data_IF_664410038290
#
_entry.id   IF_664410038290
#
_cell.length_a   1.000
_cell.length_b   1.000
_cell.length_c   1.000
_cell.angle_alpha   90.00
_cell.angle_beta   90.00
_cell.angle_gamma   90.00
#
_symmetry.space_group_name_H-M   'P 1'
#
loop_
_entity.id
_entity.type
_entity.pdbx_description
1 polymer ?
#
# COMPACT_ATOMS: atom_id res chain seq x y z
N UNK A 1 -10.16 17.56 -35.46
CA UNK A 1 -10.26 16.24 -34.60
C UNK A 1 -10.04 16.99 -33.03
N UNK A 2 -10.66 16.15 -32.28
CA UNK A 2 -11.03 16.98 -30.93
C UNK A 2 -10.14 16.16 -30.16
N UNK A 3 -9.53 16.84 -29.62
CA UNK A 3 -8.12 16.44 -28.70
C UNK A 3 -9.02 16.63 -27.45
N UNK A 4 -9.52 15.64 -26.50
CA UNK A 4 -10.02 15.59 -25.66
C UNK A 4 -8.94 15.33 -24.64
N UNK A 5 -8.07 15.99 -23.62
CA UNK A 5 -7.16 16.08 -22.96
C UNK A 5 -8.03 15.79 -21.55
N UNK A 6 -8.11 14.31 -21.21
CA UNK A 6 -8.78 13.87 -19.83
C UNK A 6 -8.30 14.69 -18.81
N UNK A 7 -8.79 15.88 -18.43
CA UNK A 7 -8.49 16.23 -17.06
C UNK A 7 -7.85 15.62 -16.11
N UNK A 8 -6.53 15.84 -15.54
CA UNK A 8 -6.03 14.79 -14.26
C UNK A 8 -7.21 14.33 -13.08
N UNK A 9 -8.02 15.58 -13.35
CA UNK A 9 -9.11 15.29 -11.79
C UNK A 9 -10.32 14.81 -12.14
N UNK A 10 -10.67 14.55 -13.41
CA UNK A 10 -12.00 13.53 -14.28
C UNK A 10 -10.69 12.18 -13.77
N UNK A 11 -9.47 11.84 -14.05
CA UNK A 11 -8.92 10.62 -14.53
C UNK A 11 -8.88 10.25 -13.23
N UNK A 12 -8.42 10.98 -11.98
CA UNK A 12 -8.48 10.73 -10.69
C UNK A 12 -10.00 10.10 -10.43
N UNK A 13 -10.76 10.66 -10.85
CA UNK A 13 -11.93 10.33 -10.31
C UNK A 13 -12.74 9.02 -11.08
N UNK A 14 -12.70 8.89 -12.46
CA UNK A 14 -12.71 7.78 -13.18
C UNK A 14 -11.99 6.39 -12.82
N UNK A 15 -10.53 6.76 -12.49
CA UNK A 15 -9.91 5.71 -11.87
C UNK A 15 -10.23 5.14 -10.65
N UNK A 16 -10.60 5.99 -9.68
CA UNK A 16 -11.20 5.66 -7.83
C UNK A 16 -12.60 4.96 -8.62
N UNK A 17 -13.39 5.27 -9.28
CA UNK A 17 -14.66 4.86 -9.46
C UNK A 17 -14.69 3.36 -10.05
N UNK A 18 -13.42 3.09 -10.97
CA UNK A 18 -13.41 1.67 -11.65
C UNK A 18 -12.36 0.83 -10.47
N UNK A 19 -11.70 1.40 -9.77
CA UNK A 19 -10.53 0.49 -8.97
C UNK A 19 -11.32 -0.06 -7.39
N UNK A 20 -12.64 0.89 -7.01
CA UNK A 20 -13.20 0.65 -6.15
C UNK A 20 -14.67 -0.69 -6.59
N UNK A 21 -15.21 -0.72 -8.31
CA UNK A 21 -16.44 -1.58 -8.73
C UNK A 21 -15.29 -2.85 -8.44
N UNK A 22 -13.81 -2.72 -8.74
CA UNK A 22 -13.08 -4.03 -8.96
C UNK A 22 -12.70 -4.42 -7.31
N UNK A 23 -13.00 -3.86 -6.92
CA UNK A 23 -12.63 -3.97 -5.14
C UNK A 23 -13.41 -4.75 -4.39
N UNK A 24 -14.74 -4.33 -4.95
CA UNK A 24 -15.94 -4.87 -4.17
C UNK A 24 -16.17 -6.21 -4.89
N UNK A 25 -15.47 -6.37 -6.04
CA UNK A 25 -15.79 -7.57 -6.66
C UNK A 25 -15.17 -9.09 -6.49
N UNK A 26 -13.73 -8.55 -5.75
CA UNK A 26 -12.68 -9.99 -5.27
C UNK A 26 -12.35 -9.71 -3.80
N UNK A 27 -13.74 -10.22 -2.78
CA UNK A 27 -13.43 -10.31 -1.64
C UNK A 27 -13.44 -11.97 -2.29
N UNK A 28 -11.67 -12.56 -1.60
CA UNK A 28 -11.06 -14.15 -1.14
C UNK A 28 -10.69 -14.32 -2.47
N UNK A 29 -9.09 -14.63 -2.47
CA UNK A 29 -8.48 -15.75 -2.25
C UNK A 29 -6.87 -15.44 -2.01
N UNK A 30 -6.66 -16.07 -1.25
CA UNK A 30 -4.88 -16.34 -0.95
C UNK A 30 -4.36 -15.69 0.15
N UNK A 31 -4.48 -16.02 1.55
CA UNK A 31 -2.98 -15.73 2.52
C UNK A 31 -3.03 -17.46 3.29
N UNK A 32 -1.98 -18.05 3.13
CA UNK A 32 -1.73 -19.38 4.66
C UNK A 32 -1.00 -18.39 5.80
N UNK A 33 -2.11 -17.69 6.73
CA UNK A 33 -0.98 -17.10 7.41
C UNK A 33 -0.39 -18.50 8.24
N UNK A 34 1.30 -18.26 8.91
CA UNK A 34 1.96 -18.76 9.52
C UNK A 34 2.92 -18.17 10.51
N UNK A 35 2.38 -17.02 11.13
CA UNK A 35 2.92 -15.86 12.15
C UNK A 35 1.72 -15.54 13.35
N UNK A 36 2.11 -14.97 14.30
CA UNK A 36 1.29 -14.65 15.56
C UNK A 36 0.62 -13.24 14.76
N UNK A 37 0.00 -13.18 14.35
CA UNK A 37 -0.82 -11.85 13.83
C UNK A 37 -1.18 -11.21 15.00
N UNK A 38 -0.54 -9.53 15.27
CA UNK A 38 -1.37 -8.91 16.00
C UNK A 38 -2.99 -8.84 15.86
N UNK A 39 -3.91 -8.39 17.09
CA UNK A 39 -4.88 -7.91 17.09
C UNK A 39 -5.57 -6.94 16.36
N UNK A 40 -5.70 -6.45 15.67
CA UNK A 40 -6.22 -6.16 14.45
C UNK A 40 -7.26 -5.22 13.77
N UNK A 41 -7.90 -3.97 13.99
CA UNK A 41 -8.73 -3.40 14.18
C UNK A 41 -9.91 -2.99 12.97
N UNK A 42 -8.81 -2.25 11.85
CA UNK A 42 -9.56 -1.80 11.10
C UNK A 42 -9.33 -2.37 9.17
N UNK A 43 -8.06 -3.10 9.54
CA UNK A 43 -7.48 -3.52 8.01
C UNK A 43 -7.72 -5.67 8.10
N UNK A 44 -7.68 -6.37 6.68
CA UNK A 44 -7.67 -7.69 7.16
C UNK A 44 -6.53 -8.21 7.20
N UNK A 45 -6.35 -9.30 7.80
CA UNK A 45 -5.09 -9.57 7.65
C UNK A 45 -4.00 -10.04 6.86
N UNK A 46 -5.30 -10.25 5.56
CA UNK A 46 -3.97 -10.18 4.14
C UNK A 46 -3.34 -8.62 3.91
N UNK A 47 -3.80 -7.75 4.33
CA UNK A 47 -3.53 -6.50 3.96
C UNK A 47 -2.00 -6.03 4.64
N UNK A 48 -2.87 -6.15 6.48
CA UNK A 48 -1.68 -6.24 7.43
C UNK A 48 -0.17 -7.02 6.91
N UNK A 49 -0.31 -8.22 6.38
CA UNK A 49 0.96 -9.05 5.90
C UNK A 49 1.29 -8.35 4.81
N UNK A 50 0.19 -7.58 3.91
CA UNK A 50 1.07 -7.20 2.46
C UNK A 50 2.01 -6.25 3.24
N UNK A 51 1.32 -5.03 3.53
CA UNK A 51 2.00 -3.75 4.83
C UNK A 51 3.16 -4.34 5.03
N UNK A 52 3.21 -5.14 6.13
CA UNK A 52 4.13 -5.86 7.06
C UNK A 52 5.36 -6.26 5.58
N UNK A 53 5.14 -6.75 4.88
CA UNK A 53 5.78 -7.60 3.75
C UNK A 53 6.79 -6.16 3.18
N UNK A 54 6.50 -5.22 2.73
CA UNK A 54 6.62 -4.09 1.78
C UNK A 54 7.63 -3.17 2.44
N UNK A 55 7.61 -3.30 4.19
CA UNK A 55 8.76 -2.38 5.15
C UNK A 55 9.60 -2.70 4.70
N UNK A 56 9.92 -4.02 4.24
CA UNK A 56 11.31 -5.25 4.54
C UNK A 56 12.60 -3.76 2.84
N UNK A 57 11.78 -3.64 2.10
CA UNK A 57 12.39 -2.62 1.20
C UNK A 57 12.03 -1.12 1.12
N UNK A 58 10.97 -0.64 1.71
CA UNK A 58 10.77 0.68 1.63
C UNK A 58 11.41 1.47 2.44
N UNK A 59 11.12 0.80 4.31
CA UNK A 59 11.97 1.17 5.12
C UNK A 59 13.16 0.21 5.81
N UNK A 60 14.05 -0.15 4.51
CA UNK A 60 15.48 -0.70 5.12
C UNK A 60 16.15 0.80 5.76
N UNK A 61 16.83 0.22 6.79
CA UNK A 61 17.70 1.00 7.71
C UNK A 61 16.52 1.96 8.80
N UNK A 62 15.11 1.84 8.51
CA UNK A 62 14.77 2.11 9.98
C UNK A 62 15.16 3.01 10.90
N UNK A 63 15.41 3.91 11.69
CA UNK A 63 15.83 3.70 12.77
C UNK A 63 14.89 3.42 14.22
N UNK A 64 13.63 3.88 13.86
CA UNK A 64 12.74 2.88 15.02
C UNK A 64 12.93 1.49 14.87
N UNK A 65 13.29 0.94 16.26
CA UNK A 65 13.21 -0.87 16.43
C UNK A 65 11.96 -0.93 16.73
N UNK A 66 11.81 -1.94 16.08
CA UNK A 66 10.49 -3.29 16.01
C UNK A 66 9.13 -1.63 15.21
N UNK A 67 9.57 -1.07 14.55
CA UNK A 67 8.91 -0.56 13.94
C UNK A 67 7.62 -1.60 12.38
N UNK A 68 6.44 -1.60 13.09
CA UNK A 68 5.24 -2.28 12.33
C UNK A 68 4.76 -1.52 11.38
N UNK A 69 5.13 -1.62 10.36
CA UNK A 69 4.06 -0.88 8.99
C UNK A 69 2.49 -1.46 9.20
N UNK A 70 2.52 -2.34 9.25
CA UNK A 70 1.36 -3.18 8.71
C UNK A 70 0.27 -2.92 10.22
N UNK A 71 0.89 -2.40 11.30
CA UNK A 71 0.23 -1.91 12.76
C UNK A 71 -0.21 -0.97 12.82
N UNK A 72 1.12 0.02 11.90
CA UNK A 72 0.59 1.22 12.05
C UNK A 72 -0.14 1.63 11.22
N UNK A 73 -0.33 0.79 9.78
CA UNK A 73 -1.80 1.41 8.66
C UNK A 73 -2.94 1.04 9.37
N UNK A 74 -3.15 -0.57 10.30
CA UNK A 74 -4.49 -0.62 11.10
C UNK A 74 -4.50 0.99 12.16
N UNK A 75 -3.85 1.25 13.00
CA UNK A 75 -4.20 2.21 13.69
C UNK A 75 -4.12 3.59 12.84
N UNK A 76 -3.73 3.61 11.79
CA UNK A 76 -4.45 5.01 10.94
C UNK A 76 -5.89 4.31 10.42
N UNK A 77 -6.00 3.83 9.58
CA UNK A 77 -7.22 3.47 9.52
C UNK A 77 -8.19 3.39 10.62
N UNK A 78 -8.00 3.02 11.35
CA UNK A 78 -8.72 2.52 12.72
C UNK A 78 -8.89 4.29 13.59
N UNK A 79 -7.79 4.72 13.45
CA UNK A 79 -8.02 6.36 14.40
C UNK A 79 -7.80 7.64 13.20
N UNK A 80 -8.40 7.35 11.94
CA UNK A 80 -8.88 8.51 11.03
C UNK A 80 -9.85 9.32 11.08
N UNK A 81 -9.62 10.81 11.31
CA UNK A 81 -11.04 11.45 11.14
C UNK A 81 -11.14 11.84 10.14
N UNK A 82 -12.69 11.30 9.83
CA UNK A 82 -13.38 11.18 8.88
C UNK A 82 -13.75 11.70 7.98
N UNK A 83 -13.31 12.12 6.29
CA UNK A 83 -14.87 11.70 5.52
C UNK A 83 -14.32 10.02 4.36
N UNK A 84 -15.90 9.98 4.45
CA UNK A 84 -16.33 8.50 4.02
C UNK A 84 -15.28 8.29 2.98
N UNK A 85 -15.25 9.08 1.70
CA UNK A 85 -14.07 8.66 0.50
C UNK A 85 -12.73 8.66 0.85
N UNK A 86 -12.09 8.87 2.04
CA UNK A 86 -10.81 8.80 2.14
C UNK A 86 -10.05 6.63 2.50
N UNK A 87 -11.43 6.61 3.41
CA UNK A 87 -11.34 5.38 4.06
C UNK A 87 -10.88 4.19 2.66
N UNK A 88 -12.12 4.06 1.79
CA UNK A 88 -11.93 3.42 0.54
C UNK A 88 -10.85 3.43 -0.01
N UNK A 89 -10.42 4.62 -0.12
CA UNK A 89 -8.91 4.93 -1.13
C UNK A 89 -7.73 4.08 0.40
N UNK A 90 -7.97 4.32 1.12
CA UNK A 90 -7.07 4.04 2.29
C UNK A 90 -6.77 2.28 2.52
N UNK A 91 -7.78 1.77 2.48
CA UNK A 91 -7.96 0.70 2.51
C UNK A 91 -8.01 -0.42 1.36
N UNK A 92 -8.36 0.44 -0.05
CA UNK A 92 -7.88 0.17 -1.55
C UNK A 92 -5.93 -0.07 -2.15
N UNK A 93 -5.67 1.00 -0.72
CA UNK A 93 -4.02 0.89 -0.93
C UNK A 93 -3.32 -0.05 -0.05
N UNK A 94 -4.10 -0.65 0.83
CA UNK A 94 -3.85 -1.37 1.80
C UNK A 94 -3.87 -3.04 1.17
N UNK A 95 -4.83 -3.22 0.42
CA UNK A 95 -4.59 -4.16 -0.70
C UNK A 95 -3.56 -4.33 -1.89
N UNK A 96 -3.06 -3.46 -2.62
CA UNK A 96 -2.36 -3.53 -3.30
C UNK A 96 -1.25 -4.42 -3.53
N UNK A 97 -0.59 -4.70 -1.79
CA UNK A 97 0.55 -5.46 -2.05
C UNK A 97 0.25 -7.06 -1.80
N UNK A 98 -1.06 -7.56 -1.30
CA UNK A 98 -1.39 -8.39 -0.94
C UNK A 98 -2.23 -8.44 -1.93
N UNK A 99 -3.03 -8.14 -3.39
CA UNK A 99 -3.62 -8.51 -4.80
C UNK A 99 -2.89 -9.06 -5.76
N UNK A 100 -3.55 -10.52 -5.90
CA UNK A 100 -2.70 -11.22 -7.13
C UNK A 100 -3.69 -10.43 -7.97
N UNK A 101 -5.07 -9.79 -8.29
CA UNK A 101 -5.44 -9.61 -9.07
C UNK A 101 -4.48 -8.26 -9.60
N UNK A 102 -4.00 -7.47 -8.90
CA UNK A 102 -2.73 -6.20 -9.08
C UNK A 102 -1.76 -6.44 -9.85
N UNK A 103 -0.78 -7.92 -8.93
CA UNK A 103 0.19 -8.24 -9.61
C UNK A 103 -0.04 -8.88 -11.16
N UNK A 104 -1.52 -9.89 -11.33
CA UNK A 104 -1.61 -10.27 -12.66
C UNK A 104 -1.77 -9.03 -13.42
N UNK A 105 -2.59 -7.69 -12.93
CA UNK A 105 -2.76 -6.64 -13.93
C UNK A 105 -1.46 -5.89 -14.31
N UNK A 106 -0.76 -5.72 -13.34
CA UNK A 106 0.85 -4.86 -13.40
C UNK A 106 1.47 -5.76 -13.90
N UNK A 107 1.95 -6.84 -13.39
CA UNK A 107 3.34 -7.58 -14.02
C UNK A 107 2.77 -9.01 -14.56
N UNK A 108 1.83 -9.51 -15.02
CA UNK A 108 0.90 -10.92 -15.56
C UNK A 108 1.64 -11.92 -14.31
N UNK A 109 1.74 -11.59 -13.24
CA UNK A 109 2.07 -12.41 -12.52
C UNK A 109 0.77 -13.30 -11.08
N UNK A 110 0.95 -14.39 -10.83
CA UNK A 110 -0.17 -14.97 -10.39
C UNK A 110 0.45 -14.97 -8.45
N UNK A 111 1.81 -14.32 -8.48
CA UNK A 111 2.42 -13.84 -7.31
C UNK A 111 1.77 -12.56 -6.53
N UNK A 112 1.22 -12.41 -5.35
CA UNK A 112 1.09 -10.63 -5.20
C UNK A 112 2.33 -10.58 -4.33
N UNK A 113 2.86 -9.21 -4.07
CA UNK A 113 3.95 -8.70 -3.59
C UNK A 113 4.80 -9.35 -2.60
N UNK A 114 2.97 -9.71 -1.39
CA UNK A 114 3.83 -10.04 -0.29
C UNK A 114 4.09 -11.26 -0.08
N UNK A 115 3.45 -11.98 -0.95
CA UNK A 115 4.49 -14.04 -1.40
C UNK A 115 5.99 -13.46 -1.56
N UNK A 116 6.50 -12.80 -2.03
CA UNK A 116 7.88 -12.54 -2.51
C UNK A 116 8.89 -12.52 -1.42
N UNK A 117 10.18 -13.47 -1.65
CA UNK A 117 11.39 -12.78 -1.12
C UNK A 117 11.61 -11.55 -1.34
N UNK A 118 12.59 -10.83 -0.36
CA UNK A 118 13.05 -9.34 -0.02
C UNK A 118 13.54 -8.80 -1.62
N UNK A 119 14.20 -10.09 -2.21
CA UNK A 119 15.07 -9.63 -2.90
C UNK A 119 14.16 -9.51 -4.55
N UNK A 120 13.15 -10.37 -4.94
CA UNK A 120 12.39 -10.41 -5.56
C UNK A 120 11.24 -9.20 -5.55
N UNK A 121 11.01 -8.92 -4.70
CA UNK A 121 10.03 -7.48 -3.74
C UNK A 121 10.67 -6.49 -4.42
N UNK A 122 12.26 -6.16 -4.08
CA UNK A 122 13.13 -5.16 -4.61
C UNK A 122 13.15 -5.18 -6.04
N UNK A 123 13.32 -6.05 -6.66
CA UNK A 123 13.43 -6.15 -7.87
C UNK A 123 11.95 -5.50 -8.69
N UNK A 124 11.16 -6.10 -8.40
CA UNK A 124 9.48 -6.10 -8.90
C UNK A 124 9.40 -4.41 -8.36
N UNK A 125 9.39 -4.29 -7.21
CA UNK A 125 9.01 -2.55 -7.06
C UNK A 125 9.75 -1.12 -7.57
N UNK A 126 11.47 -2.28 -8.01
CA UNK A 126 12.41 -1.15 -9.11
C UNK A 126 11.85 -1.20 -10.40
N UNK A 127 11.30 -2.36 -10.88
CA UNK A 127 10.44 -2.40 -12.34
C UNK A 127 9.02 -1.62 -12.34
N UNK A 128 8.71 -1.00 -10.99
CA UNK A 128 7.49 -0.46 -11.03
C UNK A 128 7.86 0.91 -11.25
N UNK A 129 9.00 1.24 -10.66
CA UNK A 129 9.09 2.74 -10.15
C UNK A 129 10.25 3.03 -11.94
N UNK A 130 11.08 2.06 -12.36
CA UNK A 130 11.33 2.63 -14.10
C UNK A 130 10.20 1.83 -15.22
N UNK A 131 9.29 1.61 -14.60
CA UNK A 131 8.18 1.37 -15.89
C UNK A 131 7.89 2.21 -16.66
N UNK A 132 7.38 2.00 -18.05
CA UNK A 132 6.82 2.87 -19.01
C UNK A 132 5.31 3.11 -18.69
N UNK A 133 4.92 2.04 -17.63
CA UNK A 133 3.53 2.42 -17.36
C UNK A 133 3.23 3.27 -16.38
N UNK A 134 2.25 4.66 -16.97
CA UNK A 134 2.25 5.55 -15.56
C UNK A 134 1.76 4.91 -14.10
N UNK A 135 1.14 4.03 -14.58
CA UNK A 135 0.20 3.15 -13.43
C UNK A 135 0.99 2.27 -12.37
N UNK A 136 1.96 1.97 -12.96
CA UNK A 136 3.04 1.26 -12.27
C UNK A 136 4.00 2.28 -11.78
N UNK A 137 4.26 3.64 -12.01
CA UNK A 137 5.17 4.38 -11.15
C UNK A 137 4.03 5.17 -10.37
N UNK A 138 3.16 5.16 -10.68
CA UNK A 138 1.93 6.00 -9.85
C UNK A 138 2.11 5.38 -8.55
N UNK A 139 1.79 3.96 -8.84
CA UNK A 139 1.59 2.54 -7.54
C UNK A 139 2.45 2.71 -6.40
N UNK A 140 3.81 2.62 -7.22
CA UNK A 140 5.75 2.98 -6.42
C UNK A 140 5.66 4.11 -5.42
N UNK A 141 5.39 5.21 -6.12
CA UNK A 141 5.37 6.53 -5.67
C UNK A 141 4.16 6.56 -4.82
N UNK A 142 3.64 6.28 -4.30
CA UNK A 142 2.46 6.49 -3.61
C UNK A 142 2.51 5.04 -2.14
N UNK A 143 2.84 4.19 -2.71
CA UNK A 143 2.87 3.11 -1.36
C UNK A 143 4.37 3.48 -0.93
N UNK A 144 5.15 4.13 -1.81
CA UNK A 144 6.27 4.38 -0.79
C UNK A 144 6.35 5.76 -0.03
N UNK A 145 5.27 6.84 -0.79
CA UNK A 145 5.54 7.88 0.32
C UNK A 145 3.96 7.16 1.39
N UNK A 146 3.29 6.56 1.38
CA UNK A 146 2.43 5.96 2.18
C UNK A 146 3.17 5.45 3.34
N UNK A 147 4.23 4.61 3.09
CA UNK A 147 5.12 4.00 3.71
C UNK A 147 5.86 4.89 4.91
N UNK A 148 6.92 5.94 4.24
CA UNK A 148 6.97 6.95 5.02
C UNK A 148 6.34 8.14 5.82
N UNK A 149 5.38 8.21 4.96
CA UNK A 149 3.85 8.97 6.12
C UNK A 149 3.78 8.53 7.22
N UNK A 150 3.55 7.27 7.05
CA UNK A 150 2.96 5.81 8.31
C UNK A 150 4.35 5.77 9.71
N UNK A 151 5.38 5.59 9.04
CA UNK A 151 6.68 6.18 10.05
C UNK A 151 6.58 7.38 10.65
N UNK A 152 6.71 8.55 9.74
CA UNK A 152 6.81 9.82 9.87
C UNK A 152 5.98 10.23 11.41
N UNK A 153 4.64 9.37 11.16
CA UNK A 153 3.14 9.69 12.33
C UNK A 153 3.48 9.01 13.62
N UNK A 154 4.81 8.11 13.68
CA UNK A 154 4.89 7.51 14.88
C UNK A 154 5.87 8.83 16.05
N UNK A 155 5.21 8.86 17.11
CA UNK A 155 6.01 9.54 17.99
C UNK A 155 7.31 9.45 17.98
N UNK A 156 7.93 7.88 18.03
CA UNK A 156 9.39 7.92 18.46
C UNK A 156 9.83 8.53 17.06
N UNK A 157 9.84 8.47 16.06
CA UNK A 157 10.58 9.01 14.58
C UNK A 157 10.52 9.98 15.06
N UNK A 158 9.39 10.84 15.65
CA UNK A 158 8.69 12.41 15.69
C UNK A 158 10.35 12.77 16.77
N UNK A 159 10.39 12.36 17.86
CA UNK A 159 11.63 12.35 18.64
C UNK A 159 12.96 12.25 18.28
N UNK A 160 12.88 11.29 17.40
CA UNK A 160 14.60 10.97 17.07
C UNK A 160 14.64 12.50 16.08
N UNK A 161 13.73 12.61 14.97
CA UNK A 161 14.10 13.89 14.10
C UNK A 161 14.07 14.90 14.93
N UNK A 162 13.96 15.18 16.06
CA UNK A 162 13.68 16.37 16.96
C UNK A 162 12.22 17.33 16.90
N UNK A 163 11.37 16.82 16.04
CA UNK A 163 9.84 17.65 15.82
C UNK A 163 9.45 17.66 17.56
N UNK A 164 9.14 16.59 18.79
CA UNK A 164 8.89 16.85 19.79
C UNK A 164 10.49 16.97 20.88
N UNK A 165 10.90 18.34 20.96
CA UNK A 165 11.69 18.57 22.36
C UNK A 165 10.89 18.76 23.27
#
# INVERSE_FOLDING_TARGET
MIENTISRNKFLKLFAKVSAVLYIGSKTIGCSAHGNIPKLKGISENDYLGFHAIQKVFLEGNPVPDFDLGLALDNYVYGHPYPIETEDLILFLAGIPSSTLIAFALDFSFTPLSELNKDEMERRLLSWKTSSLVMKRGLYSILRQFSFFLLSSDKRFQTYMGYNA
#
